data_IF_877108049493
#
_entry.id   IF_877108049493
#
_cell.length_a   1.000
_cell.length_b   1.000
_cell.length_c   1.000
_cell.angle_alpha   90.00
_cell.angle_beta   90.00
_cell.angle_gamma   90.00
#
_symmetry.space_group_name_H-M   'P 1'
#
loop_
_entity.id
_entity.type
_entity.pdbx_description
1 polymer ?
#
# COMPACT_ATOMS: atom_id res chain seq x y z
N UNK A 1 -19.89 0.11 1.64
CA UNK A 1 -19.69 -0.26 0.40
C UNK A 1 -17.97 -0.26 0.00
N UNK A 2 -17.27 -1.08 -0.56
CA UNK A 2 -16.02 -0.87 -0.59
C UNK A 2 -15.99 -0.65 -2.01
N UNK A 3 -14.62 0.92 -1.87
CA UNK A 3 -14.39 1.21 -3.04
C UNK A 3 -12.92 0.90 -4.22
N UNK A 4 -13.13 0.80 -5.06
CA UNK A 4 -11.97 -0.37 -6.02
C UNK A 4 -10.89 0.98 -6.98
N UNK A 5 -9.90 0.86 -6.68
CA UNK A 5 -8.86 1.35 -7.73
C UNK A 5 -7.84 0.59 -8.37
N UNK A 6 -7.85 0.67 -9.41
CA UNK A 6 -6.54 0.17 -10.27
C UNK A 6 -5.83 1.00 -11.16
N UNK A 7 -4.62 1.18 -10.82
CA UNK A 7 -3.40 2.01 -11.90
C UNK A 7 -2.29 1.37 -11.96
N UNK A 8 -2.05 1.58 -13.33
CA UNK A 8 -0.86 0.99 -14.14
C UNK A 8 0.36 2.34 -14.24
N UNK A 9 1.63 2.08 -14.42
CA UNK A 9 2.24 3.09 -14.60
C UNK A 9 3.93 2.07 -14.88
N UNK A 10 4.77 2.32 -15.87
CA UNK A 10 5.98 1.83 -16.16
C UNK A 10 6.88 2.76 -16.02
N UNK A 11 7.98 1.28 -15.73
CA UNK A 11 9.02 2.62 -14.54
C UNK A 11 10.14 1.76 -15.33
N UNK A 12 11.56 2.32 -15.22
CA UNK A 12 12.65 1.80 -15.92
C UNK A 12 13.41 1.18 -15.16
N UNK A 13 13.24 0.80 -13.70
CA UNK A 13 13.49 -0.13 -12.95
C UNK A 13 13.20 -1.58 -13.41
N UNK A 14 14.01 -2.85 -12.58
CA UNK A 14 13.50 -3.78 -13.12
C UNK A 14 12.71 -4.41 -11.56
N UNK A 15 11.95 -5.33 -12.42
CA UNK A 15 10.98 -5.54 -11.36
C UNK A 15 11.48 -6.21 -9.78
N UNK A 16 12.89 -6.91 -9.85
CA UNK A 16 13.72 -6.93 -8.46
C UNK A 16 13.63 -5.54 -7.89
N UNK A 17 13.90 -5.04 -8.24
CA UNK A 17 14.09 -3.32 -7.63
C UNK A 17 12.76 -2.95 -7.38
N UNK A 18 12.14 -2.51 -7.91
CA UNK A 18 10.42 -2.22 -8.12
C UNK A 18 10.02 -3.31 -6.12
N UNK A 19 10.02 -4.53 -6.07
CA UNK A 19 10.07 -5.18 -5.23
C UNK A 19 10.89 -5.08 -4.02
N UNK A 20 11.85 -4.93 -4.31
CA UNK A 20 12.88 -4.19 -3.37
C UNK A 20 12.41 -3.16 -2.42
N UNK A 21 12.26 -1.57 -2.94
CA UNK A 21 11.44 -0.36 -2.88
C UNK A 21 10.44 -0.48 -2.13
N UNK A 22 9.09 -1.36 -2.77
CA UNK A 22 8.03 -1.54 -2.00
C UNK A 22 7.98 -2.22 -0.73
N UNK A 23 8.79 -3.26 -0.76
CA UNK A 23 8.74 -4.41 0.23
C UNK A 23 9.62 -3.38 1.30
N UNK A 24 10.42 -2.48 1.49
CA UNK A 24 11.26 -1.64 1.94
C UNK A 24 10.52 -0.70 3.05
N UNK A 25 9.36 -1.33 3.65
CA UNK A 25 8.02 -0.53 4.07
C UNK A 25 8.49 0.17 5.46
N UNK A 26 9.04 0.30 6.26
CA UNK A 26 10.16 0.97 7.25
C UNK A 26 10.57 2.10 6.92
N UNK A 27 11.00 2.59 5.17
CA UNK A 27 11.49 3.52 4.90
C UNK A 27 10.17 4.39 4.01
N UNK A 28 9.34 4.08 3.97
CA UNK A 28 8.11 5.23 3.54
C UNK A 28 8.05 6.08 3.72
N UNK A 29 8.33 7.05 5.04
CA UNK A 29 7.90 8.47 5.65
C UNK A 29 9.02 9.01 4.73
N UNK A 30 10.20 8.27 4.05
CA UNK A 30 11.09 9.11 3.32
C UNK A 30 10.49 10.08 1.86
N UNK A 31 9.85 8.59 1.37
CA UNK A 31 9.46 9.59 0.59
C UNK A 31 7.63 9.69 0.06
N UNK A 32 6.62 8.89 1.19
CA UNK A 32 5.54 8.79 0.65
C UNK A 32 5.05 9.89 1.91
N UNK A 33 5.09 11.16 1.48
CA UNK A 33 4.15 12.45 1.94
C UNK A 33 3.93 12.07 2.70
N UNK A 34 2.31 11.76 2.80
CA UNK A 34 1.57 11.50 3.60
C UNK A 34 1.86 10.40 4.85
N UNK A 35 2.34 9.12 4.35
CA UNK A 35 3.04 8.77 5.43
C UNK A 35 3.75 9.52 6.57
N UNK A 36 3.22 9.59 7.59
CA UNK A 36 4.01 10.05 9.03
C UNK A 36 5.08 9.02 9.83
N UNK A 37 4.64 7.81 10.21
CA UNK A 37 4.77 7.17 10.96
C UNK A 37 4.71 5.21 10.35
N UNK A 38 5.90 4.91 10.66
CA UNK A 38 5.76 3.07 10.09
C UNK A 38 6.22 2.64 11.05
N UNK A 39 5.35 1.54 12.00
CA UNK A 39 5.79 0.71 13.29
C UNK A 39 5.45 -0.71 12.97
N UNK A 40 6.92 -1.73 12.81
CA UNK A 40 6.99 -2.79 12.56
C UNK A 40 6.57 -3.45 13.75
N UNK A 41 5.23 -4.63 13.67
CA UNK A 41 4.80 -5.02 14.78
C UNK A 41 5.40 -6.31 14.59
N UNK A 42 5.01 -7.16 13.58
CA UNK A 42 5.73 -8.38 13.82
C UNK A 42 6.81 -8.73 12.42
N UNK A 43 7.59 -9.45 12.26
CA UNK A 43 8.35 -9.86 11.22
C UNK A 43 8.33 -11.27 11.08
N UNK A 44 8.04 -11.65 9.43
CA UNK A 44 8.31 -13.09 9.15
C UNK A 44 9.78 -13.61 9.53
N UNK A 45 9.68 -15.19 9.21
CA UNK A 45 10.87 -15.64 9.79
C UNK A 45 12.34 -15.23 8.56
N UNK A 46 12.24 -14.57 7.73
CA UNK A 46 13.01 -13.85 6.53
C UNK A 46 13.40 -12.38 7.41
N UNK A 47 12.67 -12.23 8.54
CA UNK A 47 13.04 -10.88 9.13
C UNK A 47 12.03 -8.94 8.09
N UNK A 48 11.10 -10.16 7.15
CA UNK A 48 10.25 -9.01 6.15
C UNK A 48 9.18 -8.70 7.01
N UNK A 49 8.96 -7.31 7.23
CA UNK A 49 7.81 -6.87 7.87
C UNK A 49 6.14 -7.96 7.63
N UNK A 50 5.82 -8.01 8.56
CA UNK A 50 4.65 -8.95 8.20
C UNK A 50 3.42 -8.71 8.72
N UNK A 51 3.55 -7.70 9.79
CA UNK A 51 2.57 -6.94 10.27
C UNK A 51 3.00 -5.34 10.82
N UNK A 52 2.55 -4.52 10.24
CA UNK A 52 2.99 -2.87 10.19
C UNK A 52 1.84 -1.68 10.37
N UNK A 53 1.86 -1.35 11.23
CA UNK A 53 0.67 -0.02 11.55
C UNK A 53 1.59 1.33 11.23
N UNK A 54 0.27 1.53 10.37
CA UNK A 54 0.82 3.42 9.96
C UNK A 54 0.21 4.33 10.47
N UNK A 55 0.83 5.27 10.24
CA UNK A 55 -0.05 6.46 10.77
C UNK A 55 0.12 7.78 9.50
N UNK A 56 -0.86 7.80 9.03
CA UNK A 56 -1.04 8.64 7.53
C UNK A 56 -1.77 9.98 7.97
N UNK A 57 -1.50 10.90 7.05
CA UNK A 57 -2.68 12.44 6.90
C UNK A 57 -3.73 11.69 5.89
N UNK A 58 -4.74 11.98 6.38
CA UNK A 58 -5.98 11.44 5.41
C UNK A 58 -7.03 12.81 6.13
N UNK A 59 -7.65 12.66 4.61
CA UNK A 59 -9.00 13.41 4.94
C UNK A 59 -8.99 14.56 6.26
N UNK A 60 -7.92 15.50 6.25
CA UNK A 60 -7.42 16.78 6.77
C UNK A 60 -7.16 16.30 8.31
N UNK A 61 -7.00 14.95 8.72
CA UNK A 61 -6.61 14.60 9.62
C UNK A 61 -5.92 13.29 9.64
N UNK A 62 -5.28 13.03 11.09
CA UNK A 62 -4.25 11.80 11.39
C UNK A 62 -5.21 10.55 11.50
N UNK A 63 -4.79 9.72 10.84
CA UNK A 63 -5.14 8.02 10.59
C UNK A 63 -4.23 7.14 11.20
N UNK A 64 -4.78 6.26 11.57
CA UNK A 64 -3.95 5.06 11.82
C UNK A 64 -4.48 3.91 11.58
N UNK A 65 -3.89 2.89 10.82
CA UNK A 65 -4.32 1.66 10.51
C UNK A 65 -3.23 0.11 10.19
N UNK A 66 -3.13 -0.76 10.39
CA UNK A 66 -2.40 -1.80 10.53
C UNK A 66 -2.71 -2.87 9.34
N UNK A 67 -1.66 -3.35 8.71
CA UNK A 67 -2.11 -4.34 7.50
C UNK A 67 -1.19 -5.11 8.09
N UNK A 68 -1.61 -6.39 7.43
CA UNK A 68 -1.20 -8.09 6.94
C UNK A 68 -0.41 -7.97 5.89
N UNK A 69 0.76 -8.30 5.58
CA UNK A 69 1.82 -8.55 4.38
C UNK A 69 1.64 -9.68 3.91
N UNK A 70 1.29 -9.95 2.93
CA UNK A 70 1.42 -11.64 2.30
C UNK A 70 2.85 -11.30 1.70
N UNK A 71 3.55 -12.54 1.67
CA UNK A 71 4.95 -12.50 0.52
C UNK A 71 5.18 -13.53 -0.47
N UNK A 72 4.06 -14.16 -0.27
CA UNK A 72 3.73 -15.78 -0.82
C UNK A 72 3.91 -15.35 -2.85
N UNK A 73 3.56 -14.61 -2.97
CA UNK A 73 4.21 -14.23 -4.87
C UNK A 73 5.22 -13.43 -4.96
N UNK A 74 6.49 -13.41 -3.52
CA UNK A 74 7.21 -12.76 -4.10
C UNK A 74 8.17 -13.07 -5.10
N UNK A 75 8.91 -12.74 -5.89
CA UNK A 75 8.84 -10.97 -5.77
C UNK A 75 8.22 -10.61 -7.07
N UNK A 76 7.64 -10.85 -7.38
CA UNK A 76 6.26 -10.68 -8.64
C UNK A 76 5.14 -9.97 -8.01
N UNK A 77 4.72 -10.02 -7.01
CA UNK A 77 3.54 -9.55 -6.13
C UNK A 77 3.86 -9.34 -4.57
N UNK A 78 3.30 -8.15 -4.27
CA UNK A 78 3.59 -7.40 -3.09
C UNK A 78 2.19 -7.72 -2.49
N UNK A 79 1.35 -8.38 -1.40
CA UNK A 79 -0.16 -8.31 -1.49
C UNK A 79 0.17 -7.84 0.18
N UNK A 80 -1.44 -7.22 1.07
CA UNK A 80 -1.77 -6.46 1.97
C UNK A 80 -3.05 -6.97 2.34
N UNK A 81 -3.69 -7.28 3.51
CA UNK A 81 -4.64 -6.64 3.85
C UNK A 81 -4.97 -6.03 5.65
N UNK A 82 -5.91 -5.07 5.37
CA UNK A 82 -5.99 -4.37 6.70
C UNK A 82 -6.69 -5.47 8.24
N UNK A 83 -5.71 -5.48 8.80
CA UNK A 83 -5.96 -6.11 10.24
C UNK A 83 -7.01 -5.01 11.06
N UNK A 84 -6.81 -3.51 11.31
CA UNK A 84 -6.97 -2.93 12.14
C UNK A 84 -7.02 -1.39 11.48
N UNK A 85 -8.01 -0.60 11.48
CA UNK A 85 -8.41 0.92 10.76
C UNK A 85 -9.15 1.97 12.16
N UNK A 86 -9.01 3.18 11.82
CA UNK A 86 -9.53 3.77 12.78
C UNK A 86 -10.43 3.86 11.61
N UNK A 87 -10.64 5.09 10.67
CA UNK A 87 -11.14 5.39 9.74
C UNK A 87 -11.60 4.39 8.78
N UNK A 88 -11.03 3.49 8.79
CA UNK A 88 -11.11 2.33 7.29
C UNK A 88 -11.36 1.18 8.15
N UNK A 89 -12.60 0.28 7.37
CA UNK A 89 -12.66 -1.15 7.77
C UNK A 89 -11.98 -2.02 6.84
N UNK A 90 -11.78 -1.25 5.62
CA UNK A 90 -10.96 -2.24 4.79
C UNK A 90 -9.67 -1.38 3.83
N UNK A 91 -8.41 -1.83 3.43
CA UNK A 91 -7.77 -0.88 2.82
C UNK A 91 -6.54 -2.32 2.54
N UNK A 92 -7.32 -3.45 1.43
CA UNK A 92 -6.47 -4.11 0.82
C UNK A 92 -6.29 -3.93 -0.17
N UNK A 93 -4.86 -4.56 -0.71
CA UNK A 93 -4.24 -4.07 -2.12
C UNK A 93 -3.57 -4.88 -2.12
N UNK A 94 -2.43 -4.88 -3.31
CA UNK A 94 -1.87 -5.65 -4.01
C UNK A 94 -0.55 -4.65 -5.13
N UNK A 95 0.93 -4.89 -5.25
CA UNK A 95 1.42 -4.61 -6.13
C UNK A 95 1.66 -5.88 -7.14
N UNK A 96 1.47 -5.70 -8.31
CA UNK A 96 2.23 -6.42 -9.23
C UNK A 96 3.47 -6.07 -10.13
N UNK A 97 4.43 -6.53 -10.12
CA UNK A 97 5.42 -6.18 -10.85
C UNK A 97 5.70 -7.03 -12.15
N UNK A 98 5.05 -6.41 -13.37
CA UNK A 98 5.42 -7.41 -14.62
C UNK A 98 6.64 -7.37 -15.29
N UNK A 99 7.83 -7.75 -15.97
CA UNK A 99 8.77 -6.78 -16.32
C UNK A 99 8.30 -6.68 -18.06
N UNK A 100 9.11 -5.57 -18.52
CA UNK A 100 8.74 -5.23 -19.82
C UNK A 100 10.17 -5.58 -21.05
N UNK A 101 9.69 -5.36 -22.10
CA UNK A 101 10.81 -6.33 -23.41
C UNK A 101 12.27 -4.99 -23.02
N UNK A 102 12.39 -4.07 -22.49
CA UNK A 102 13.82 -3.13 -22.61
C UNK A 102 14.22 -3.12 -20.81
N UNK A 103 13.66 -4.22 -20.37
CA UNK A 103 14.02 -4.54 -19.15
C UNK A 103 13.38 -3.54 -17.33
N UNK A 104 12.40 -2.88 -17.87
CA UNK A 104 11.29 -2.27 -16.86
C UNK A 104 10.68 -3.18 -16.27
N UNK A 105 9.47 -2.42 -15.78
CA UNK A 105 8.53 -2.91 -15.03
C UNK A 105 7.00 -1.99 -15.40
N UNK A 106 5.93 -2.58 -15.78
CA UNK A 106 4.70 -2.38 -15.58
C UNK A 106 4.57 -3.04 -13.98
N UNK A 107 4.96 -1.82 -13.38
CA UNK A 107 3.37 -1.83 -11.88
C UNK A 107 2.25 -1.46 -12.02
N UNK A 108 1.51 -2.15 -11.10
CA UNK A 108 -0.16 -2.30 -11.66
C UNK A 108 -0.34 -2.51 -10.23
N UNK A 109 -1.19 -1.61 -9.32
CA UNK A 109 -1.67 -1.27 -8.18
C UNK A 109 -2.92 -1.38 -8.04
N UNK A 110 -3.51 -2.09 -7.21
CA UNK A 110 -4.82 -2.34 -7.16
C UNK A 110 -5.46 -2.22 -5.09
N UNK A 111 -6.11 -1.58 -5.24
CA UNK A 111 -6.35 -0.76 -3.76
C UNK A 111 -8.44 -1.40 -3.80
N UNK A 112 -8.71 -2.29 -2.65
CA UNK A 112 -10.06 -1.72 -2.52
C UNK A 112 -10.31 -1.15 -0.48
N UNK A 113 -10.66 -0.19 -0.57
CA UNK A 113 -10.98 1.25 0.44
C UNK A 113 -12.51 0.52 1.12
N UNK A 114 -12.89 0.60 2.12
CA UNK A 114 -14.35 0.56 2.74
C UNK A 114 -13.81 1.75 4.02
N UNK A 115 -15.00 2.57 4.00
CA UNK A 115 -14.82 3.64 5.39
C UNK A 115 -15.64 3.36 6.31
N UNK A 116 -15.40 3.60 7.45
CA UNK A 116 -16.33 3.19 8.70
C UNK A 116 -16.82 4.33 8.87
N UNK A 117 -17.18 5.24 7.83
CA UNK A 117 -17.96 6.94 8.28
C UNK A 117 -18.49 6.87 7.28
N UNK A 118 -19.41 7.57 6.82
CA UNK A 118 -19.70 7.93 5.31
C UNK A 118 -19.34 9.14 5.09
N UNK A 119 -18.92 9.61 4.14
CA UNK A 119 -18.06 10.99 3.37
C UNK A 119 -18.28 11.17 2.29
N UNK A 120 -18.83 12.49 1.92
CA UNK A 120 -18.84 12.90 0.22
C UNK A 120 -17.95 12.28 -0.65
N UNK A 121 -18.64 12.28 -1.56
CA UNK A 121 -18.68 11.61 -2.88
C UNK A 121 -17.29 12.14 -3.20
N UNK A 122 -17.02 13.51 -3.50
CA UNK A 122 -15.58 14.11 -3.74
C UNK A 122 -14.36 13.60 -2.39
N UNK A 123 -14.87 13.75 -1.61
CA UNK A 123 -13.89 13.36 -0.55
C UNK A 123 -13.67 11.72 -0.73
N UNK A 124 -14.05 11.27 -1.21
CA UNK A 124 -13.76 9.62 -1.64
C UNK A 124 -12.71 9.68 -2.74
N UNK A 125 -13.10 10.14 -3.82
CA UNK A 125 -12.32 10.22 -4.72
C UNK A 125 -10.78 10.66 -4.81
N UNK A 126 -11.01 11.71 -3.75
CA UNK A 126 -9.21 12.66 -2.78
C UNK A 126 -8.56 11.64 -2.38
N UNK A 127 -9.08 10.79 -1.50
CA UNK A 127 -8.68 9.86 -0.47
C UNK A 127 -8.34 8.54 -1.44
N UNK A 128 -8.63 8.08 -2.20
CA UNK A 128 -8.48 6.78 -3.30
C UNK A 128 -6.79 7.59 -3.71
N UNK A 129 -7.48 8.70 -4.58
CA UNK A 129 -6.18 8.87 -5.30
C UNK A 129 -4.94 9.44 -4.24
N UNK A 130 -4.99 9.63 -2.76
CA UNK A 130 -4.41 10.15 -2.01
C UNK A 130 -3.10 9.05 -1.31
N UNK A 131 -3.79 7.69 -1.54
CA UNK A 131 -3.34 6.47 -1.10
C UNK A 131 -3.02 5.94 -1.89
N UNK A 132 -3.14 6.01 -3.40
CA UNK A 132 -2.04 5.62 -4.45
C UNK A 132 -1.51 6.55 -4.81
#
# INVERSE_FOLDING_TARGET
>A
MAEQATERMVVSASPARCFEVSADIASYPLWAADIKEVTVVERDAEGRPAVVTFRAAAFGRSTSYTLAYDYSGAPGVLAWIQTEGDITSKLDGRYVFAGTPDGGTEVTYHLEVEMKVPLPGFIKMRAQSRIM
#
